data_IF_077861982576
#
_entry.id   IF_077861982576
#
_cell.length_a   1.000
_cell.length_b   1.000
_cell.length_c   1.000
_cell.angle_alpha   90.00
_cell.angle_beta   90.00
_cell.angle_gamma   90.00
#
_symmetry.space_group_name_H-M   'P 1'
#
loop_
_entity.id
_entity.type
_entity.pdbx_description
1 polymer ?
#
# COMPACT_ATOMS: atom_id res chain seq x y z
N UNK A 1 -34.99 -8.16 -2.89
CA UNK A 1 -33.35 -7.45 -3.50
C UNK A 1 -32.48 -8.41 -3.17
N UNK A 2 -31.96 -9.67 -4.04
CA UNK A 2 -30.98 -9.92 -3.68
C UNK A 2 -29.46 -9.33 -3.76
N UNK A 3 -28.95 -9.29 -2.39
CA UNK A 3 -27.67 -8.21 -1.95
C UNK A 3 -26.67 -9.04 -2.71
N UNK A 4 -26.65 -9.10 -4.49
CA UNK A 4 -25.78 -9.50 -5.30
C UNK A 4 -24.18 -9.08 -4.38
N UNK A 5 -23.37 -10.43 -4.13
CA UNK A 5 -22.17 -9.73 -3.60
C UNK A 5 -21.06 -9.25 -4.82
N UNK A 6 -20.87 -8.01 -4.66
CA UNK A 6 -19.73 -7.18 -5.64
C UNK A 6 -18.02 -7.59 -4.65
N UNK A 7 -17.92 -9.02 -4.67
CA UNK A 7 -16.93 -9.52 -4.44
C UNK A 7 -15.73 -9.38 -5.51
N UNK A 8 -16.32 -9.54 -6.61
CA UNK A 8 -15.62 -9.12 -8.06
C UNK A 8 -14.52 -7.87 -7.84
N UNK A 9 -13.17 -7.96 -7.49
CA UNK A 9 -12.92 -6.67 -8.32
C UNK A 9 -12.33 -6.75 -9.48
N UNK A 10 -12.35 -5.48 -9.99
CA UNK A 10 -11.70 -5.52 -11.38
C UNK A 10 -10.08 -4.76 -11.66
N UNK A 11 -10.01 -4.82 -12.94
CA UNK A 11 -8.21 -4.92 -12.67
C UNK A 11 -8.00 -3.49 -13.71
N UNK A 12 -8.79 -2.86 -13.14
CA UNK A 12 -9.64 -1.16 -12.83
C UNK A 12 -9.42 -0.97 -11.96
N UNK A 13 -10.51 -1.42 -11.15
CA UNK A 13 -10.65 -0.97 -9.34
C UNK A 13 -8.68 -1.15 -9.65
N UNK A 14 -8.17 -2.27 -9.44
CA UNK A 14 -6.68 -2.65 -9.04
C UNK A 14 -5.61 -1.93 -9.26
N UNK A 15 -6.04 -0.82 -10.31
CA UNK A 15 -4.87 -0.82 -11.12
C UNK A 15 -5.49 1.59 -10.34
N UNK A 16 -6.69 1.57 -9.86
CA UNK A 16 -6.69 3.00 -9.25
C UNK A 16 -6.26 2.73 -7.97
N UNK A 17 -6.68 1.85 -7.04
CA UNK A 17 -6.04 1.07 -6.14
C UNK A 17 -4.19 1.35 -5.60
N UNK A 18 -3.86 0.60 -6.58
CA UNK A 18 -2.13 1.16 -7.04
C UNK A 18 -1.66 2.67 -7.31
N UNK A 19 -2.56 3.23 -8.55
CA UNK A 19 -2.27 4.63 -8.79
C UNK A 19 -2.13 5.56 -7.56
N UNK A 20 -3.15 5.62 -6.47
CA UNK A 20 -3.39 6.40 -5.74
C UNK A 20 -2.44 5.91 -4.23
N UNK A 21 -2.29 4.76 -4.03
CA UNK A 21 -1.32 4.28 -2.95
C UNK A 21 0.08 4.76 -3.28
N UNK A 22 0.50 4.47 -4.31
CA UNK A 22 1.98 4.83 -4.64
C UNK A 22 1.79 6.46 -4.91
N UNK A 23 0.89 6.84 -4.99
CA UNK A 23 1.40 8.45 -5.30
C UNK A 23 1.26 9.15 -4.00
N UNK A 24 0.13 8.52 -2.89
CA UNK A 24 0.43 8.83 -1.66
C UNK A 24 1.82 8.36 -1.10
N UNK A 25 2.75 7.50 -1.26
CA UNK A 25 3.98 7.14 -0.90
C UNK A 25 5.02 7.89 -1.57
N UNK A 26 4.59 8.32 -2.94
CA UNK A 26 5.75 9.38 -3.28
C UNK A 26 5.57 10.55 -2.47
N UNK A 27 4.23 11.52 -2.53
CA UNK A 27 4.04 12.46 -1.38
C UNK A 27 4.11 12.34 -0.09
N UNK A 28 3.89 11.32 0.35
CA UNK A 28 4.05 10.79 2.36
C UNK A 28 3.40 10.80 2.88
N UNK A 29 2.00 10.75 2.49
CA UNK A 29 0.76 10.27 2.57
C UNK A 29 0.59 8.82 3.20
N UNK A 30 -0.01 8.83 4.09
CA UNK A 30 -0.73 7.45 4.88
C UNK A 30 -1.42 6.58 4.02
N UNK A 31 -0.88 5.14 4.03
CA UNK A 31 -1.86 4.35 3.16
C UNK A 31 -3.23 4.48 3.53
N UNK A 32 -3.74 4.96 4.79
CA UNK A 32 -5.03 4.55 5.07
C UNK A 32 -5.79 6.09 4.25
N UNK A 33 -4.92 7.30 4.50
CA UNK A 33 -5.48 8.22 3.81
C UNK A 33 -5.80 7.97 1.75
N UNK A 34 -4.81 7.17 1.38
CA UNK A 34 -5.19 6.51 0.07
C UNK A 34 -6.27 5.54 -0.13
N UNK A 35 -6.56 4.60 0.83
CA UNK A 35 -7.33 3.48 1.05
C UNK A 35 -8.64 4.26 0.87
N UNK A 36 -8.97 5.43 1.96
CA UNK A 36 -10.24 6.18 2.11
C UNK A 36 -10.71 6.88 0.98
N UNK A 37 -9.55 7.48 0.06
CA UNK A 37 -9.80 7.99 -1.44
C UNK A 37 -10.35 7.43 -2.14
N UNK A 38 -9.43 6.35 -2.37
CA UNK A 38 -10.17 5.10 -3.35
C UNK A 38 -11.27 4.27 -3.22
N UNK A 39 -11.60 4.32 -1.42
CA UNK A 39 -13.08 3.62 -1.28
C UNK A 39 -14.02 4.91 -1.68
N UNK A 40 -13.50 6.13 -1.45
CA UNK A 40 -14.86 7.05 -2.04
C UNK A 40 -15.16 6.79 -3.70
N UNK A 41 -14.07 6.67 -4.53
CA UNK A 41 -14.08 6.59 -5.89
C UNK A 41 -14.91 5.50 -6.17
N UNK A 42 -14.65 4.53 -6.03
CA UNK A 42 -15.17 2.96 -5.82
C UNK A 42 -16.53 2.97 -5.31
N UNK A 43 -16.79 3.73 -4.26
CA UNK A 43 -18.38 3.38 -3.69
C UNK A 43 -17.44 2.02 -2.51
N UNK A 44 -16.34 1.92 -1.78
CA UNK A 44 -15.82 0.44 -1.38
C UNK A 44 -15.59 1.30 0.08
N UNK A 45 -15.40 0.56 1.44
CA UNK A 45 -14.87 0.65 2.25
C UNK A 45 -13.56 1.12 2.62
N UNK A 46 -12.78 1.94 2.96
CA UNK A 46 -11.75 2.26 3.31
C UNK A 46 -10.71 0.64 3.58
N UNK A 47 -11.37 -0.60 4.72
CA UNK A 47 -11.09 -1.53 5.13
C UNK A 47 -10.99 -2.24 3.67
N UNK A 48 -12.03 -2.81 2.74
CA UNK A 48 -12.17 -3.35 1.82
C UNK A 48 -10.84 -2.99 0.69
N UNK A 49 -10.64 -1.82 0.74
CA UNK A 49 -9.56 -1.32 -0.36
C UNK A 49 -8.18 -2.01 0.33
N UNK A 50 -7.67 -1.64 1.55
CA UNK A 50 -6.74 -2.22 2.40
C UNK A 50 -6.55 -3.86 2.05
N UNK A 51 -7.96 -4.79 2.11
CA UNK A 51 -7.56 -6.23 2.45
C UNK A 51 -7.11 -6.34 0.82
N UNK A 52 -8.15 -5.60 -0.02
CA UNK A 52 -7.65 -6.05 -1.70
C UNK A 52 -6.12 -5.89 -1.81
N UNK A 53 -5.99 -4.36 -1.24
CA UNK A 53 -3.66 -4.18 -1.30
C UNK A 53 -3.39 -5.37 -0.64
N UNK A 54 -3.67 -5.30 0.63
CA UNK A 54 -2.34 -6.92 1.21
C UNK A 54 -2.42 -7.84 0.37
N UNK A 55 -3.60 -8.56 0.00
CA UNK A 55 -3.74 -9.60 -0.02
C UNK A 55 -3.37 -9.95 -1.62
N UNK A 56 -3.56 -9.10 -2.51
CA UNK A 56 -3.29 -9.41 -4.35
C UNK A 56 -2.42 -8.13 -4.82
N UNK A 57 -2.60 -6.97 -4.78
CA UNK A 57 -2.48 -5.40 -5.17
C UNK A 57 -0.72 -5.30 -4.93
N UNK A 58 -0.51 -5.43 -3.74
CA UNK A 58 1.14 -5.19 -3.16
C UNK A 58 1.66 -5.85 -3.91
N UNK A 59 1.79 -7.09 -4.26
CA UNK A 59 3.00 -7.91 -4.73
C UNK A 59 2.86 -7.90 -6.19
N UNK A 60 1.99 -7.19 -7.16
CA UNK A 60 2.08 -7.11 -8.01
C UNK A 60 2.91 -5.89 -8.76
N UNK A 61 2.63 -4.98 -7.39
CA UNK A 61 2.89 -3.95 -7.74
C UNK A 61 4.81 -3.60 -7.06
N UNK A 62 4.75 -4.39 -6.34
CA UNK A 62 6.25 -4.41 -5.79
C UNK A 62 7.64 -3.28 -6.02
N UNK A 63 7.62 -3.39 -7.30
CA UNK A 63 8.96 -2.99 -8.03
C UNK A 63 8.17 -1.49 -8.13
N UNK A 64 6.77 -1.40 -7.87
CA UNK A 64 6.59 -0.02 -7.85
C UNK A 64 6.64 0.88 -6.81
N UNK A 65 5.99 -0.08 -5.54
CA UNK A 65 6.15 0.34 -4.33
C UNK A 65 7.53 0.81 -3.87
N UNK A 66 8.56 0.20 -4.28
CA UNK A 66 10.42 0.66 -4.21
C UNK A 66 10.48 1.98 -4.85
N UNK A 67 9.86 1.95 -6.05
CA UNK A 67 10.55 3.27 -7.26
C UNK A 67 9.88 4.41 -6.06
N UNK A 68 8.75 4.45 -6.08
CA UNK A 68 7.45 5.69 -5.01
C UNK A 68 8.72 6.07 -3.70
N UNK A 69 9.40 4.84 -3.01
CA UNK A 69 10.04 4.84 -1.67
C UNK A 69 11.16 5.95 -2.36
N UNK A 70 11.35 5.40 -3.15
CA UNK A 70 12.90 6.15 -3.64
C UNK A 70 12.95 7.69 -4.16
N UNK A 71 11.56 7.84 -4.34
CA UNK A 71 11.34 9.23 -5.44
C UNK A 71 11.33 9.75 -3.87
N UNK A 72 10.67 9.57 -3.11
CA UNK A 72 10.23 10.29 -2.08
C UNK A 72 12.02 10.15 -1.20
N UNK A 73 12.67 9.57 -0.84
CA UNK A 73 13.82 9.45 -0.59
C UNK A 73 14.57 11.34 -1.19
N UNK A 74 14.72 10.89 -2.55
CA UNK A 74 15.12 11.75 -3.33
C UNK A 74 14.49 13.16 -3.40
N UNK A 75 13.14 13.28 -2.92
CA UNK A 75 12.59 14.44 -3.02
C UNK A 75 13.07 15.47 -1.89
N UNK A 76 13.30 14.21 -0.41
CA UNK A 76 13.49 14.71 0.99
C UNK A 76 14.85 15.61 0.68
N UNK A 77 15.99 14.92 0.32
CA UNK A 77 17.27 15.27 -0.49
C UNK A 77 16.98 16.07 -1.06
N UNK A 78 16.83 16.85 -2.16
CA UNK A 78 16.07 17.98 -3.02
C UNK A 78 16.20 19.33 -1.63
N UNK A 79 15.15 19.18 -1.00
CA UNK A 79 14.51 20.07 -0.07
C UNK A 79 15.53 20.51 1.20
N UNK A 80 16.50 20.03 1.02
CA UNK A 80 17.87 19.43 2.32
C UNK A 80 17.23 19.27 3.76
N UNK A 81 16.13 18.61 3.35
CA UNK A 81 15.50 17.88 4.39
C UNK A 81 16.05 16.60 5.29
N UNK A 82 17.79 16.58 5.38
CA UNK A 82 18.30 15.29 5.95
C UNK A 82 17.28 14.71 7.46
N UNK A 83 16.07 14.65 7.08
CA UNK A 83 15.55 13.73 8.08
C UNK A 83 16.07 12.05 8.41
N UNK A 84 16.69 12.04 9.83
CA UNK A 84 17.64 10.55 9.95
C UNK A 84 16.59 9.04 10.49
N UNK A 85 15.25 9.37 10.12
CA UNK A 85 14.08 8.63 10.23
C UNK A 85 13.14 7.81 9.53
N UNK A 86 13.16 6.72 9.48
CA UNK A 86 12.05 5.59 8.61
C UNK A 86 13.16 5.44 7.34
N UNK A 87 14.26 4.52 7.62
CA UNK A 87 14.34 3.12 7.15
C UNK A 87 13.77 2.06 8.07
N UNK A 88 12.62 2.18 7.91
CA UNK A 88 11.59 0.73 7.91
C UNK A 88 12.57 -0.57 7.40
N UNK A 89 13.26 -0.88 7.01
CA UNK A 89 14.29 -1.74 6.66
C UNK A 89 12.96 -3.23 6.58
N UNK A 90 12.67 -3.64 5.34
CA UNK A 90 11.95 -4.30 4.78
C UNK A 90 11.64 -5.74 5.62
N UNK A 91 10.60 -5.97 6.48
CA UNK A 91 10.20 -6.88 7.55
C UNK A 91 9.83 -7.96 6.65
N UNK A 92 10.88 -8.77 6.30
CA UNK A 92 10.86 -9.73 5.49
C UNK A 92 11.56 -11.01 6.80
N UNK A 93 10.93 -10.72 7.57
CA UNK A 93 11.05 -11.72 8.88
C UNK A 93 10.00 -13.38 8.45
N UNK A 94 10.20 -13.83 7.40
CA UNK A 94 9.78 -14.84 7.42
C UNK A 94 10.91 -15.85 8.25
N UNK A 95 9.98 -16.37 9.69
CA UNK A 95 10.52 -17.46 10.27
C UNK A 95 11.57 -17.04 11.32
N UNK A 96 11.42 -16.82 12.42
CA UNK A 96 11.97 -17.52 13.71
C UNK A 96 11.19 -17.57 14.63
N UNK A 97 9.98 -18.72 14.55
CA UNK A 97 8.94 -18.83 16.16
C UNK A 97 8.58 -20.22 15.51
N UNK A 98 9.61 -21.31 15.69
CA UNK A 98 8.90 -22.80 16.93
C UNK A 98 10.21 -23.75 17.13
N UNK A 99 10.00 -23.17 18.00
CA UNK A 99 10.97 -23.61 19.30
C UNK A 99 10.43 -23.90 20.02
N UNK A 100 9.00 -24.72 20.33
CA UNK A 100 8.19 -24.79 21.55
C UNK A 100 9.15 -26.02 21.88
N UNK A 101 9.21 -26.00 23.84
CA UNK A 101 10.15 -26.96 24.21
C UNK A 101 9.26 -28.22 23.81
N UNK A 102 10.34 -29.13 23.88
CA UNK A 102 9.69 -30.94 24.79
C UNK A 102 11.56 -31.49 24.93
#
# INVERSE_FOLDING_TARGET
MTITRQDAWTQDEDLLLAEVVLRHIRDGGTQLSAFEEVGKALSRTAAACGFRWNSYVRKQYQAGIELAKKQRKELRKKIGIHSSVFTTEYVNDRRKGSFRSG
#
